data_IF_884915119808
#
_entry.id   IF_884915119808
#
_cell.length_a   1.000
_cell.length_b   1.000
_cell.length_c   1.000
_cell.angle_alpha   90.00
_cell.angle_beta   90.00
_cell.angle_gamma   90.00
#
_symmetry.space_group_name_H-M   'P 1'
#
loop_
_entity.id
_entity.type
_entity.pdbx_description
1 polymer ?
#
# COMPACT_ATOMS: atom_id res chain seq x y z
N UNK A 1 6.44 -15.62 16.86
CA UNK A 1 5.19 -16.35 16.34
C UNK A 1 4.49 -15.54 15.39
N UNK A 2 3.50 -15.98 14.54
CA UNK A 2 2.56 -15.12 14.01
C UNK A 2 1.39 -14.96 14.86
N UNK A 3 0.57 -14.41 14.93
CA UNK A 3 -0.80 -14.70 15.15
C UNK A 3 -1.83 -15.44 14.26
N UNK A 4 -3.25 -15.60 14.40
CA UNK A 4 -4.10 -16.62 13.55
C UNK A 4 -4.33 -16.55 12.38
N UNK A 5 -4.01 -15.10 11.75
CA UNK A 5 -4.25 -14.97 10.42
C UNK A 5 -2.81 -14.58 10.24
N UNK A 6 -1.93 -15.01 10.57
CA UNK A 6 -0.43 -15.40 9.62
C UNK A 6 0.41 -13.92 9.86
N UNK A 7 -0.41 -12.93 10.56
CA UNK A 7 0.75 -11.55 10.80
C UNK A 7 1.43 -11.82 12.04
N UNK A 8 2.33 -11.48 11.16
CA UNK A 8 4.09 -11.30 11.93
C UNK A 8 4.15 -10.23 12.82
N UNK A 9 5.05 -10.41 13.46
CA UNK A 9 5.59 -9.18 14.61
C UNK A 9 5.85 -8.01 13.45
N UNK A 10 7.02 -8.57 12.41
CA UNK A 10 7.63 -7.54 11.45
C UNK A 10 6.03 -6.64 10.58
N UNK A 11 5.47 -7.55 10.56
CA UNK A 11 4.06 -7.06 9.52
C UNK A 11 3.42 -5.88 10.83
N UNK A 12 3.64 -6.32 12.00
CA UNK A 12 2.75 -5.18 12.85
C UNK A 12 3.92 -4.39 12.82
N UNK A 13 5.03 -4.24 12.94
CA UNK A 13 5.73 -3.05 13.30
C UNK A 13 6.29 -2.44 12.32
N UNK A 14 5.76 -2.76 11.14
CA UNK A 14 5.89 -1.94 9.69
C UNK A 14 5.03 -0.97 9.89
N UNK A 15 3.63 -1.06 11.06
CA UNK A 15 2.43 -0.47 10.56
C UNK A 15 1.13 -1.63 10.08
N UNK A 16 0.87 -2.65 10.14
CA UNK A 16 -0.07 -3.45 9.63
C UNK A 16 -1.30 -3.67 10.70
N UNK A 17 -2.27 -3.61 10.40
CA UNK A 17 -2.73 -3.84 11.11
C UNK A 17 -3.37 -2.84 12.30
N UNK A 18 -3.38 -1.12 12.09
CA UNK A 18 -3.74 -0.43 12.90
C UNK A 18 -4.96 0.11 12.23
N UNK A 19 -6.27 -0.20 12.52
CA UNK A 19 -7.71 -0.41 12.03
C UNK A 19 -8.39 0.49 12.71
N UNK A 20 -8.34 0.36 14.01
CA UNK A 20 -9.15 1.71 15.01
C UNK A 20 -8.87 2.74 14.67
N UNK A 21 -10.16 3.37 14.79
CA UNK A 21 -9.73 5.28 15.42
C UNK A 21 -8.75 5.77 16.51
N UNK A 22 -8.44 5.05 17.15
CA UNK A 22 -7.33 5.37 18.45
C UNK A 22 -6.42 4.45 18.63
N UNK A 23 -6.09 3.82 17.23
CA UNK A 23 -5.38 3.00 16.99
C UNK A 23 -3.73 3.87 16.33
N UNK A 24 -3.24 5.11 16.73
CA UNK A 24 -1.95 5.54 16.19
C UNK A 24 -1.13 4.39 15.68
N UNK A 25 -0.50 4.35 14.20
CA UNK A 25 0.35 3.44 13.79
C UNK A 25 1.78 4.61 14.21
N UNK A 26 2.41 3.86 15.11
CA UNK A 26 3.22 5.09 15.97
C UNK A 26 3.86 5.47 14.79
N UNK A 27 4.56 6.80 15.50
CA UNK A 27 5.67 7.45 14.58
C UNK A 27 6.46 6.75 13.64
N UNK A 28 6.83 6.99 12.21
CA UNK A 28 8.11 6.42 11.52
C UNK A 28 9.33 6.47 12.04
N UNK A 29 9.65 6.60 12.65
CA UNK A 29 10.94 6.64 13.81
C UNK A 29 10.50 5.62 14.63
N UNK A 30 9.15 5.67 15.43
CA UNK A 30 9.24 4.17 15.88
C UNK A 30 8.79 2.69 15.52
N UNK A 31 8.15 3.09 14.30
CA UNK A 31 8.02 1.96 13.36
C UNK A 31 9.20 1.65 12.79
N UNK A 32 10.28 2.84 13.00
CA UNK A 32 11.67 2.42 12.16
C UNK A 32 12.46 1.18 13.19
N UNK A 33 12.62 1.71 14.33
CA UNK A 33 13.24 0.93 15.33
C UNK A 33 12.40 -0.25 15.69
N UNK A 34 10.70 0.08 15.33
CA UNK A 34 10.77 -1.87 15.89
C UNK A 34 10.71 -2.92 14.87
N UNK A 35 10.66 -2.13 13.59
CA UNK A 35 11.02 -2.98 11.96
C UNK A 35 12.34 -3.66 12.40
N UNK A 36 13.32 -2.94 12.78
CA UNK A 36 14.97 -3.21 12.70
C UNK A 36 15.07 -4.15 13.22
N UNK A 37 14.19 -3.99 14.68
CA UNK A 37 14.61 -4.55 15.70
C UNK A 37 14.00 -6.43 15.40
N UNK A 38 13.24 -6.27 14.65
CA UNK A 38 12.68 -8.01 14.02
C UNK A 38 13.49 -8.06 13.34
N UNK A 39 13.95 -7.35 12.30
CA UNK A 39 14.87 -8.24 11.68
C UNK A 39 15.58 -8.33 12.01
N UNK A 40 16.56 -7.63 12.86
CA UNK A 40 17.66 -8.22 13.45
C UNK A 40 17.88 -9.74 14.14
N UNK A 41 16.13 -9.64 14.67
CA UNK A 41 15.98 -11.37 15.74
C UNK A 41 16.16 -12.13 14.48
N UNK A 42 16.00 -12.39 13.34
CA UNK A 42 15.78 -12.77 12.08
C UNK A 42 14.58 -13.06 11.96
N UNK A 43 13.52 -11.63 11.83
CA UNK A 43 12.06 -12.09 11.00
C UNK A 43 12.14 -11.80 9.69
N UNK A 44 11.37 -13.29 9.13
CA UNK A 44 11.30 -13.33 7.94
C UNK A 44 10.42 -12.44 7.08
N UNK A 45 11.15 -11.34 6.16
CA UNK A 45 10.89 -10.43 5.42
C UNK A 45 10.02 -10.33 4.70
N UNK A 46 10.00 -11.45 4.05
CA UNK A 46 9.24 -12.26 2.82
C UNK A 46 7.48 -12.54 3.24
N UNK A 47 7.05 -12.66 4.35
CA UNK A 47 6.24 -12.62 4.98
C UNK A 47 4.83 -12.86 4.66
N UNK A 48 3.48 -13.32 4.71
CA UNK A 48 2.54 -12.94 3.96
C UNK A 48 1.68 -13.70 4.84
N UNK A 49 0.74 -12.79 5.05
CA UNK A 49 -0.25 -13.23 6.27
C UNK A 49 -1.66 -13.37 5.40
N UNK A 50 -2.57 -14.09 6.31
CA UNK A 50 -4.16 -14.54 5.65
C UNK A 50 -4.62 -13.39 4.60
N UNK A 51 -4.48 -12.57 4.67
CA UNK A 51 -4.92 -11.48 3.66
C UNK A 51 -4.16 -10.74 2.82
N UNK A 52 -2.98 -11.68 2.19
CA UNK A 52 -1.83 -11.39 1.20
C UNK A 52 -1.29 -10.09 1.75
N UNK A 53 -1.37 -9.63 2.89
CA UNK A 53 -0.21 -8.61 3.02
C UNK A 53 1.12 -8.88 3.42
N UNK A 54 2.18 -8.41 3.33
CA UNK A 54 3.39 -8.31 3.08
C UNK A 54 3.84 -7.04 4.30
N UNK A 55 5.72 -7.35 5.25
CA UNK A 55 5.81 -5.52 5.95
C UNK A 55 5.81 -4.92 4.99
N UNK A 56 5.97 -4.70 3.84
CA UNK A 56 5.57 -3.77 2.61
C UNK A 56 4.45 -2.97 2.47
N UNK A 57 3.49 -3.60 2.62
CA UNK A 57 1.82 -3.40 2.79
C UNK A 57 1.28 -2.95 3.98
N UNK A 58 2.16 -2.96 5.64
CA UNK A 58 2.50 -2.49 6.22
C UNK A 58 2.91 -1.00 6.35
N UNK A 59 4.12 -0.87 5.74
CA UNK A 59 4.71 0.10 5.39
C UNK A 59 4.27 1.17 4.56
N UNK A 60 3.21 0.87 3.35
CA UNK A 60 2.73 1.77 2.62
C UNK A 60 1.28 2.22 3.72
N UNK A 61 0.56 1.09 4.46
CA UNK A 61 -0.64 2.00 5.21
C UNK A 61 -0.01 3.16 6.34
N UNK A 62 1.30 2.66 6.96
CA UNK A 62 2.16 3.37 8.00
C UNK A 62 2.36 4.79 7.13
N UNK A 63 2.30 4.96 5.74
CA UNK A 63 3.15 5.82 4.98
C UNK A 63 4.69 6.33 5.78
N UNK A 64 5.53 5.20 5.66
CA UNK A 64 6.79 5.03 6.29
C UNK A 64 7.96 4.70 5.03
N UNK A 65 8.24 5.94 4.17
CA UNK A 65 9.51 5.82 3.41
C UNK A 65 10.66 5.28 4.02
N UNK A 66 11.05 5.49 4.73
CA UNK A 66 12.45 4.93 5.53
C UNK A 66 12.07 3.69 6.20
N UNK A 67 11.11 3.16 6.61
CA UNK A 67 10.79 1.66 6.72
C UNK A 67 10.62 0.63 5.41
N UNK A 68 9.89 1.27 4.26
CA UNK A 68 10.02 0.92 2.89
C UNK A 68 11.27 0.32 2.92
N UNK A 69 12.67 1.51 2.21
CA UNK A 69 13.85 1.30 2.31
C UNK A 69 14.32 -0.18 3.48
N UNK A 70 13.90 0.07 4.42
CA UNK A 70 14.94 -1.21 5.26
C UNK A 70 14.56 -2.18 4.92
N UNK A 71 13.14 -2.59 4.97
CA UNK A 71 12.91 -3.91 4.19
C UNK A 71 13.31 -3.99 2.63
N UNK A 72 13.80 -2.93 1.98
CA UNK A 72 14.53 -3.37 0.72
C UNK A 72 15.53 -3.90 0.75
N UNK A 73 16.31 -3.08 1.86
CA UNK A 73 18.01 -2.98 2.17
C UNK A 73 18.15 -4.72 2.82
N UNK A 74 17.01 -4.95 3.61
CA UNK A 74 16.86 -6.76 4.19
C UNK A 74 16.53 -7.64 2.92
N UNK A 75 16.08 -7.05 1.83
CA UNK A 75 15.91 -8.34 0.91
C UNK A 75 14.81 -8.94 0.70
N UNK A 76 13.83 -7.76 1.24
CA UNK A 76 12.65 -7.99 0.70
C UNK A 76 12.34 -8.02 -1.07
N UNK A 77 11.75 -9.44 -1.07
CA UNK A 77 11.48 -10.24 -2.71
C UNK A 77 10.17 -8.82 -3.72
N UNK A 78 10.71 -8.26 -4.37
CA UNK A 78 9.61 -7.56 -5.37
C UNK A 78 8.78 -8.63 -5.63
N UNK A 79 8.98 -9.52 -6.35
CA UNK A 79 7.82 -10.61 -6.96
C UNK A 79 7.02 -10.94 -5.46
N UNK A 80 7.12 -10.98 -4.35
CA UNK A 80 6.21 -11.42 -3.30
C UNK A 80 5.50 -10.33 -3.00
N UNK A 81 6.03 -8.75 -2.07
CA UNK A 81 5.60 -7.70 -2.16
C UNK A 81 4.55 -6.82 -3.08
N UNK A 82 5.31 -7.12 -4.11
CA UNK A 82 4.29 -6.18 -4.97
C UNK A 82 3.38 -6.74 -5.81
N UNK A 83 3.02 -8.77 -5.37
CA UNK A 83 1.65 -9.33 -5.20
C UNK A 83 0.62 -8.18 -5.06
N UNK A 84 -0.46 -8.14 -5.42
CA UNK A 84 -1.79 -7.82 -4.66
C UNK A 84 -2.73 -8.18 -3.78
N UNK A 85 -2.95 -7.88 -2.47
CA UNK A 85 -3.26 -8.59 -1.57
C UNK A 85 -4.84 -9.10 -1.78
N UNK A 86 -5.60 -9.81 -1.20
CA UNK A 86 -7.07 -10.10 -1.47
C UNK A 86 -8.06 -9.07 -1.35
N UNK A 87 -7.81 -7.68 -1.58
CA UNK A 87 -8.26 -6.22 -1.77
C UNK A 87 -8.08 -5.97 -3.21
N UNK A 88 -6.76 -6.75 -3.46
CA UNK A 88 -6.20 -6.41 -5.17
C UNK A 88 -5.26 -5.15 -5.16
N UNK A 89 -5.00 -5.15 -3.77
CA UNK A 89 -4.14 -3.70 -3.42
C UNK A 89 -2.86 -4.11 -3.26
N UNK A 90 -1.38 -3.45 -4.43
CA UNK A 90 -0.05 -3.78 -3.51
C UNK A 90 0.11 -2.47 -2.90
N UNK A 91 1.72 -2.13 -2.82
CA UNK A 91 2.05 -1.25 -1.51
C UNK A 91 1.82 0.15 -2.00
N UNK A 92 2.32 -0.02 -3.52
CA UNK A 92 2.16 1.40 -4.49
C UNK A 92 0.73 1.67 -4.52
N UNK A 93 -0.30 0.76 -4.42
CA UNK A 93 -1.53 1.33 -4.55
C UNK A 93 -1.77 2.08 -3.40
N UNK A 94 -1.58 1.42 -2.25
CA UNK A 94 -1.88 2.05 -1.26
C UNK A 94 -1.57 3.04 -0.73
N UNK A 95 -0.26 3.14 -1.43
CA UNK A 95 0.48 4.41 -1.02
C UNK A 95 0.12 5.91 -1.20
N UNK A 96 -0.41 5.43 -2.44
CA UNK A 96 -1.50 6.45 -3.66
C UNK A 96 -2.69 6.67 -2.84
N UNK A 97 -3.13 6.09 -2.15
CA UNK A 97 -4.02 6.48 -1.33
C UNK A 97 -5.40 5.62 -1.52
N UNK A 98 -5.08 4.53 -2.51
CA UNK A 98 -6.72 3.69 -2.49
C UNK A 98 -6.96 2.52 -1.66
N UNK A 99 -6.83 3.22 -0.43
CA UNK A 99 -7.31 2.25 0.56
C UNK A 99 -8.78 3.31 1.05
N UNK A 100 -9.65 2.04 1.82
CA UNK A 100 -11.03 2.27 1.83
C UNK A 100 -11.20 3.88 2.81
N UNK A 101 -12.13 4.63 2.05
CA UNK A 101 -12.23 6.13 2.37
C UNK A 101 -11.82 7.39 1.67
N UNK A 102 -11.41 8.31 1.99
CA UNK A 102 -10.92 9.44 1.43
C UNK A 102 -9.65 9.00 0.71
N UNK A 103 -9.01 9.27 -0.19
CA UNK A 103 -7.71 9.18 -0.81
C UNK A 103 -6.80 10.10 0.16
N UNK A 104 -5.89 9.36 0.68
CA UNK A 104 -4.71 9.82 1.33
C UNK A 104 -2.92 9.39 1.18
N UNK A 105 -2.76 9.79 -0.34
CA UNK A 105 -1.93 9.67 -0.84
C UNK A 105 -0.11 10.25 -0.01
N UNK A 106 0.47 9.42 0.32
CA UNK A 106 1.88 9.78 0.70
C UNK A 106 2.67 9.87 -0.25
N UNK A 107 3.05 11.25 -0.93
CA UNK A 107 4.58 11.27 -1.68
C UNK A 107 5.42 10.76 -1.57
N UNK A 108 6.01 10.71 -0.56
CA UNK A 108 7.32 10.41 -0.05
C UNK A 108 7.33 8.78 -0.01
N UNK A 109 6.28 8.06 0.34
CA UNK A 109 6.39 6.51 -0.21
C UNK A 109 5.85 6.23 -1.41
N UNK A 110 5.39 6.93 -2.02
CA UNK A 110 4.79 6.70 -3.12
C UNK A 110 6.63 6.49 -4.14
N UNK A 111 6.94 7.92 -3.96
CA UNK A 111 8.68 8.11 -4.92
C UNK A 111 9.48 6.80 -4.14
N UNK A 112 9.31 6.54 -2.70
CA UNK A 112 10.51 5.24 -2.10
C UNK A 112 10.05 4.35 -2.71
N UNK A 113 8.68 3.85 -2.97
CA UNK A 113 8.39 2.24 -3.65
C UNK A 113 8.71 2.53 -4.78
N UNK A 114 8.20 3.68 -5.99
CA UNK A 114 8.80 3.75 -7.25
C UNK A 114 10.27 3.77 -7.80
N UNK A 115 10.72 4.47 -6.81
CA UNK A 115 12.29 3.85 -7.08
C UNK A 115 12.69 2.71 -6.81
N UNK A 116 12.04 2.00 -5.81
CA UNK A 116 12.48 0.28 -5.55
C UNK A 116 12.08 -0.03 -7.30
N UNK A 117 10.78 -0.25 -7.24
CA UNK A 117 10.17 -0.89 -8.87
C UNK A 117 10.53 -0.64 -9.73
N UNK A 118 11.29 0.72 -10.29
CA UNK A 118 12.04 1.20 -11.44
C UNK A 118 13.47 0.51 -11.34
N UNK A 119 14.24 0.48 -10.12
CA UNK A 119 15.68 -0.52 -10.19
C UNK A 119 15.86 -1.44 -10.43
N UNK A 120 14.44 -2.49 -9.85
CA UNK A 120 13.91 -3.58 -10.45
C UNK A 120 13.58 -4.23 -11.43
N UNK A 121 12.97 -2.80 -12.36
CA UNK A 121 13.11 -2.97 -14.04
C UNK A 121 11.38 -3.14 -13.75
N UNK A 122 10.24 -3.35 -12.90
CA UNK A 122 9.07 -3.17 -12.89
C UNK A 122 8.35 -2.34 -13.02
N UNK A 123 7.36 -2.86 -13.81
CA UNK A 123 6.39 -1.43 -14.17
C UNK A 123 5.79 -0.94 -13.16
N UNK A 124 5.36 0.19 -12.61
CA UNK A 124 4.38 1.02 -12.15
C UNK A 124 3.36 1.21 -12.33
N UNK A 125 3.00 0.77 -13.68
CA UNK A 125 1.69 1.20 -14.17
C UNK A 125 0.66 0.28 -13.91
N UNK A 126 0.63 -0.56 -13.16
CA UNK A 126 -0.40 -1.96 -12.25
C UNK A 126 -2.12 -0.93 -12.46
N UNK A 127 -2.69 -2.20 -12.76
CA UNK A 127 -4.01 -2.29 -13.00
C UNK A 127 -4.70 -1.78 -11.50
N UNK A 128 -5.04 -0.03 -12.35
CA UNK A 128 -5.72 1.22 -11.41
C UNK A 128 -7.25 0.53 -11.12
N UNK A 129 -8.32 0.40 -10.12
CA UNK A 129 -9.67 0.44 -10.82
C UNK A 129 -10.19 1.50 -11.22
N UNK A 130 -10.82 1.24 -12.05
CA UNK A 130 -11.74 2.71 -13.18
C UNK A 130 -12.27 3.59 -11.51
N UNK A 131 -11.52 5.44 -11.64
CA UNK A 131 -11.76 5.95 -10.77
C UNK A 131 -13.23 6.28 -11.13
N UNK A 132 -14.64 6.52 -10.53
CA UNK A 132 -15.92 6.49 -10.70
C UNK A 132 -16.11 7.79 -10.25
N UNK A 133 -16.54 8.64 -11.08
CA UNK A 133 -17.18 9.78 -10.66
C UNK A 133 -18.32 9.33 -10.51
N UNK A 134 -18.98 9.60 -9.35
CA UNK A 134 -20.56 9.16 -8.95
C UNK A 134 -21.06 10.82 -8.90
N UNK A 135 -20.56 11.80 -9.45
CA UNK A 135 -21.32 12.78 -9.79
C UNK A 135 -20.74 12.90 -11.19
N UNK A 136 -20.41 12.83 -12.22
CA UNK A 136 -20.44 12.35 -13.50
C UNK A 136 -21.56 12.60 -14.25
N UNK A 137 -22.35 14.03 -14.61
CA UNK A 137 -23.57 13.86 -15.33
C UNK A 137 -23.39 13.07 -16.69
N UNK A 138 -24.51 11.97 -17.12
CA UNK A 138 -25.14 11.76 -17.95
C UNK A 138 -24.66 12.49 -19.24
N UNK A 139 -24.51 12.13 -20.60
CA UNK A 139 -23.99 13.03 -21.84
C UNK A 139 -25.62 13.41 -22.08
N UNK A 140 -26.26 14.70 -22.26
CA UNK A 140 -27.09 15.13 -22.28
C UNK A 140 -27.55 14.36 -23.73
N UNK A 141 -28.86 14.33 -23.94
CA UNK A 141 -29.36 13.32 -25.41
C UNK A 141 -29.09 14.52 -25.91
N UNK A 142 -28.64 14.70 -27.73
CA UNK A 142 -28.48 15.45 -28.41
C UNK A 142 -29.98 15.91 -28.62
N UNK A 143 -29.75 17.22 -28.43
CA UNK A 143 -30.89 18.19 -28.90
C UNK A 143 -32.00 18.21 -30.17
N UNK A 144 -33.05 17.95 -29.82
CA UNK A 144 -33.53 17.67 -31.03
C UNK A 144 -33.44 19.19 -32.26
N UNK A 145 -32.97 18.47 -33.51
CA UNK A 145 -32.64 20.02 -34.60
C UNK A 145 -33.90 20.41 -34.74
N UNK A 146 -34.05 21.36 -34.77
CA UNK A 146 -35.11 22.41 -34.98
C UNK A 146 -35.72 22.76 -36.36
N UNK A 147 -36.33 22.26 -36.69
CA UNK A 147 -37.18 22.23 -37.89
C UNK A 147 -37.23 23.85 -38.06
N UNK A 148 -36.58 24.44 -39.59
CA UNK A 148 -36.23 25.54 -39.81
C UNK A 148 -38.29 25.70 -40.50
N UNK A 149 -38.91 26.20 -40.39
CA UNK A 149 -40.55 26.67 -41.21
C UNK A 149 -39.98 27.86 -42.29
#
# INVERSE_FOLDING_TARGET
MPNLDGTTPLMAAAGLGTAAPEEEAGTEPEALIATQLMLDLGADVDGVNADGDTAMHGAAYGSFPTVVQLLADHGAAIEIWNTPNTQGRTPLFIAEGHRGGLPRPSRATIEAITVLMNGAGVSTAGERPVIVDQYARPAEPPKPAQSQR
#
